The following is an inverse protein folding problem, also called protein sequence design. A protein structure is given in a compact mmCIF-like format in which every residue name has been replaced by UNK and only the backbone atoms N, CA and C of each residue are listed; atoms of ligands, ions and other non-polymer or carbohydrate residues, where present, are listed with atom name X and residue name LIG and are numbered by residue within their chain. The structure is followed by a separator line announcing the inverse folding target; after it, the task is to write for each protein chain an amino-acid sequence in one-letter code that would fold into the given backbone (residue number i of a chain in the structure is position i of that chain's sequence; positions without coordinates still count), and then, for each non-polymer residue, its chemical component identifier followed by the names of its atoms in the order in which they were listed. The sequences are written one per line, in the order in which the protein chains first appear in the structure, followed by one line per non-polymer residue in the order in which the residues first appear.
data_IF_382720192028
#
_entry.id   IF_382720192028
#
_cell.length_a   1.000
_cell.length_b   1.000
_cell.length_c   1.000
_cell.angle_alpha   90.00
_cell.angle_beta   90.00
_cell.angle_gamma   90.00
#
_symmetry.space_group_name_H-M   'P 1'
#
loop_
_entity.id
_entity.type
_entity.pdbx_description
1 polymer ?
#
# COMPACT_ATOMS: atom_id res chain seq x y z
N UNK A 1 -57.04 77.31 14.94
CA UNK A 1 -56.76 76.61 13.17
C UNK A 1 -56.84 74.65 14.28
N UNK A 2 -57.62 74.54 15.20
CA UNK A 2 -58.70 73.75 14.31
C UNK A 2 -58.65 72.59 14.67
N UNK A 3 -58.99 71.39 15.42
CA UNK A 3 -60.85 71.04 15.92
C UNK A 3 -60.66 69.55 14.95
N UNK A 4 -61.45 68.89 16.03
CA UNK A 4 -62.08 67.22 15.45
C UNK A 4 -61.07 66.35 15.87
N UNK A 5 -61.53 65.64 17.49
CA UNK A 5 -62.64 65.28 17.71
C UNK A 5 -62.61 63.62 17.11
N UNK A 6 -62.62 62.67 17.54
CA UNK A 6 -63.73 61.99 18.79
C UNK A 6 -62.66 60.28 18.69
N UNK A 7 -62.57 59.58 19.56
CA UNK A 7 -63.62 58.86 20.63
C UNK A 7 -63.16 57.54 21.70
N UNK A 8 -63.10 58.42 22.90
CA UNK A 8 -63.95 57.67 24.00
C UNK A 8 -63.25 56.28 24.33
N UNK A 9 -62.62 55.91 25.49
CA UNK A 9 -63.64 55.16 26.84
C UNK A 9 -63.23 53.86 26.78
N UNK A 10 -62.95 53.14 27.50
CA UNK A 10 -62.66 51.70 27.97
C UNK A 10 -61.65 50.82 28.52
N UNK A 11 -61.12 51.33 30.08
CA UNK A 11 -61.30 50.34 31.01
C UNK A 11 -60.40 48.69 31.42
N UNK A 12 -60.08 49.09 32.07
CA UNK A 12 -59.28 48.31 32.36
C UNK A 12 -59.73 47.06 33.10
N UNK A 13 -59.39 45.08 32.65
CA UNK A 13 -58.82 44.43 33.48
C UNK A 13 -59.14 43.04 32.08
N UNK A 14 -58.72 42.20 32.72
CA UNK A 14 -58.55 40.87 31.44
C UNK A 14 -57.39 39.87 30.96
N UNK A 15 -56.23 41.07 31.05
CA UNK A 15 -54.83 39.94 29.82
C UNK A 15 -53.95 39.72 31.30
N UNK A 16 -54.51 39.26 32.60
CA UNK A 16 -53.31 38.65 33.73
C UNK A 16 -53.71 37.07 33.98
N UNK A 17 -55.02 36.55 33.80
CA UNK A 17 -55.15 35.40 33.85
C UNK A 17 -55.45 34.13 32.88
N UNK A 18 -54.70 34.71 31.77
CA UNK A 18 -54.80 33.47 31.04
C UNK A 18 -52.68 32.97 30.60
N UNK A 19 -52.21 33.20 31.53
CA UNK A 19 -51.25 32.46 31.67
C UNK A 19 -50.34 31.75 32.31
N UNK A 20 -51.55 31.51 33.83
CA UNK A 20 -51.14 30.94 35.10
C UNK A 20 -52.08 29.23 34.50
N UNK A 21 -52.62 28.91 33.22
CA UNK A 21 -52.88 27.65 33.17
C UNK A 21 -51.98 26.45 31.67
N UNK A 22 -51.12 26.79 31.94
CA UNK A 22 -49.92 26.31 31.00
C UNK A 22 -49.15 25.17 32.48
N UNK A 23 -49.82 23.87 32.08
CA UNK A 23 -49.34 23.06 33.04
C UNK A 23 -47.88 22.96 33.10
N UNK A 24 -46.94 22.35 34.28
CA UNK A 24 -45.75 22.84 34.17
C UNK A 24 -45.06 21.30 33.42
N UNK A 25 -44.22 21.91 32.19
CA UNK A 25 -43.84 20.84 31.77
C UNK A 25 -43.04 19.64 32.87
N UNK A 26 -43.29 18.47 32.68
CA UNK A 26 -43.10 17.60 33.58
C UNK A 26 -41.38 17.58 33.84
N UNK A 27 -41.09 18.27 35.00
CA UNK A 27 -39.51 18.40 35.52
C UNK A 27 -38.92 16.90 35.58
N UNK A 28 -39.66 15.76 35.94
CA UNK A 28 -39.13 14.62 35.79
C UNK A 28 -38.81 14.17 34.51
N UNK A 29 -39.21 14.20 32.99
CA UNK A 29 -38.26 14.22 31.91
C UNK A 29 -37.17 14.98 31.88
N UNK A 30 -37.10 15.76 31.87
CA UNK A 30 -35.55 16.92 31.93
C UNK A 30 -34.74 16.54 32.93
N UNK A 31 -35.07 16.07 34.43
CA UNK A 31 -34.26 15.73 34.91
C UNK A 31 -33.78 14.29 34.83
N UNK A 32 -34.82 13.29 34.41
CA UNK A 32 -34.40 11.87 34.22
C UNK A 32 -33.43 11.91 32.54
N UNK A 33 -33.99 12.58 31.33
CA UNK A 33 -32.81 13.02 30.60
C UNK A 33 -31.27 13.56 30.68
N UNK A 34 -31.39 14.77 32.04
CA UNK A 34 -30.17 15.10 32.49
C UNK A 34 -29.09 13.88 33.28
N UNK A 35 -30.28 13.02 33.91
CA UNK A 35 -29.55 11.82 34.75
C UNK A 35 -28.80 10.91 34.05
N UNK A 36 -29.51 11.01 32.96
CA UNK A 36 -28.99 9.99 31.44
C UNK A 36 -27.60 10.27 31.32
N UNK A 37 -27.73 11.45 30.95
CA UNK A 37 -26.59 12.13 30.17
C UNK A 37 -25.12 12.20 31.43
N UNK A 38 -25.80 12.44 32.60
CA UNK A 38 -24.41 12.68 33.33
C UNK A 38 -24.07 11.10 33.81
N UNK A 39 -25.00 10.05 33.83
CA UNK A 39 -24.91 8.65 34.03
C UNK A 39 -23.67 8.11 33.29
N UNK A 40 -23.97 8.72 31.61
CA UNK A 40 -23.82 8.49 30.19
C UNK A 40 -22.28 8.61 30.43
N UNK A 41 -21.61 9.97 30.97
CA UNK A 41 -20.75 10.51 31.04
C UNK A 41 -19.47 10.36 32.79
N UNK A 42 -20.45 9.71 33.29
CA UNK A 42 -19.75 8.73 34.50
C UNK A 42 -18.56 7.95 33.63
N UNK A 43 -17.04 8.46 34.79
CA UNK A 43 -16.21 7.04 34.37
C UNK A 43 -16.13 5.88 34.01
N UNK A 44 -16.99 5.35 35.11
CA UNK A 44 -17.39 4.09 34.54
C UNK A 44 -18.47 3.12 33.51
N UNK A 45 -19.65 3.79 32.92
CA UNK A 45 -20.11 3.96 31.73
C UNK A 45 -19.20 4.25 30.46
N UNK A 46 -18.14 5.08 30.50
CA UNK A 46 -17.36 5.45 29.63
C UNK A 46 -16.22 4.39 29.80
N UNK A 47 -15.73 3.54 30.57
CA UNK A 47 -14.73 2.63 30.83
C UNK A 47 -16.12 0.96 30.36
N UNK A 48 -16.50 1.12 30.77
CA UNK A 48 -17.47 0.22 30.07
C UNK A 48 -18.49 0.26 28.40
N UNK A 49 -18.30 0.99 27.91
CA UNK A 49 -18.31 1.42 26.56
C UNK A 49 -17.09 1.13 25.54
N UNK A 50 -16.05 1.75 26.13
CA UNK A 50 -14.82 1.02 25.95
C UNK A 50 -14.25 -0.31 25.98
N UNK A 51 -14.77 -1.00 26.90
CA UNK A 51 -14.48 -2.53 26.86
C UNK A 51 -15.44 -3.01 26.11
N UNK A 52 -16.42 -2.72 26.08
CA UNK A 52 -17.59 -3.17 24.93
C UNK A 52 -17.24 -3.18 23.67
N UNK A 53 -16.38 -1.76 23.29
CA UNK A 53 -15.97 -2.07 21.84
C UNK A 53 -14.70 -2.24 21.37
N UNK A 54 -13.63 -2.70 22.59
CA UNK A 54 -12.77 -3.65 22.83
C UNK A 54 -12.78 -5.22 22.16
N UNK A 55 -13.76 -5.14 22.78
CA UNK A 55 -14.53 -6.61 22.69
C UNK A 55 -15.06 -7.19 21.71
N UNK A 56 -15.55 -6.09 21.12
CA UNK A 56 -16.13 -5.92 19.32
C UNK A 56 -14.88 -5.88 18.55
N UNK A 57 -14.31 -5.02 18.57
CA UNK A 57 -12.83 -5.21 17.72
C UNK A 57 -12.73 -6.58 17.95
N UNK A 58 -11.90 -6.98 18.33
CA UNK A 58 -11.49 -8.42 18.89
C UNK A 58 -12.38 -9.30 18.13
N UNK A 59 -13.83 -9.39 18.75
CA UNK A 59 -14.38 -10.54 18.42
C UNK A 59 -14.63 -10.83 16.63
N UNK A 60 -14.67 -9.30 16.03
CA UNK A 60 -14.53 -9.26 14.78
C UNK A 60 -13.37 -9.40 14.14
N UNK A 61 -12.16 -9.01 14.71
CA UNK A 61 -10.81 -9.20 13.89
C UNK A 61 -10.85 -9.84 12.61
N UNK A 62 -11.07 -10.98 13.69
CA UNK A 62 -10.35 -12.76 12.62
C UNK A 62 -11.51 -12.88 11.48
N UNK A 63 -12.60 -12.20 11.89
CA UNK A 63 -13.86 -13.02 10.92
C UNK A 63 -13.31 -13.45 9.33
N UNK A 64 -12.09 -12.12 8.95
CA UNK A 64 -12.31 -12.48 7.20
C UNK A 64 -11.52 -13.62 7.08
N UNK A 65 -10.35 -13.78 8.17
CA UNK A 65 -9.20 -14.78 7.73
C UNK A 65 -10.17 -16.09 8.07
N UNK A 66 -10.67 -16.45 9.06
CA UNK A 66 -11.88 -17.59 9.11
C UNK A 66 -12.22 -17.60 7.71
N UNK A 67 -12.76 -16.56 7.46
CA UNK A 67 -13.69 -16.92 6.21
C UNK A 67 -13.26 -17.13 4.96
N UNK A 68 -11.87 -16.76 4.66
CA UNK A 68 -10.42 -17.47 3.46
C UNK A 68 -10.37 -18.65 4.46
N UNK A 69 -10.03 -19.20 5.05
CA UNK A 69 -9.65 -20.32 5.05
C UNK A 69 -10.14 -21.14 4.87
N UNK A 70 -11.62 -21.01 5.41
CA UNK A 70 -13.48 -22.04 5.11
C UNK A 70 -12.92 -21.52 3.29
N UNK A 71 -13.52 -20.32 2.60
CA UNK A 71 -13.48 -20.41 1.81
C UNK A 71 -12.32 -21.25 0.75
N UNK A 72 -11.60 -21.62 0.92
CA UNK A 72 -10.00 -22.24 0.17
C UNK A 72 -9.88 -23.51 0.50
N UNK A 73 -10.14 -23.81 1.69
CA UNK A 73 -10.18 -25.48 2.56
C UNK A 73 -8.84 -26.07 2.07
N UNK A 74 -7.73 -25.04 1.93
CA UNK A 74 -6.38 -25.68 2.38
C UNK A 74 -6.18 -26.18 3.59
N UNK A 75 -5.50 -27.03 3.80
CA UNK A 75 -5.85 -27.91 5.37
C UNK A 75 -4.98 -28.31 5.91
N UNK A 76 -3.50 -28.45 5.00
CA UNK A 76 -2.52 -29.45 5.28
C UNK A 76 -1.63 -29.06 3.80
N UNK A 77 -0.41 -29.53 4.02
CA UNK A 77 0.56 -29.78 3.23
C UNK A 77 0.67 -30.05 1.97
N UNK A 78 -0.71 -31.11 1.16
CA UNK A 78 -0.94 -31.80 0.46
C UNK A 78 -1.91 -30.84 -0.56
N UNK A 79 -2.78 -29.96 0.54
CA UNK A 79 -3.97 -29.95 0.14
C UNK A 79 -3.02 -27.99 -1.13
N UNK A 80 -2.21 -27.56 -0.11
CA UNK A 80 -1.90 -26.61 -0.91
C UNK A 80 -0.94 -26.83 -1.50
N UNK A 81 0.00 -28.06 -1.90
CA UNK A 81 0.49 -28.20 -2.81
C UNK A 81 0.13 -28.35 -4.36
N UNK A 82 -1.69 -27.98 -4.33
CA UNK A 82 -2.73 -28.12 -5.41
C UNK A 82 -3.31 -26.87 -5.69
N UNK A 83 -2.28 -25.65 -4.76
CA UNK A 83 -3.19 -24.18 -4.88
C UNK A 83 -2.81 -23.56 -6.06
N UNK A 84 -3.80 -23.23 -6.98
CA UNK A 84 -3.62 -22.61 -8.90
C UNK A 84 -3.17 -21.47 -8.09
N UNK A 85 -2.64 -20.49 -9.34
CA UNK A 85 -2.14 -19.69 -9.25
C UNK A 85 -3.35 -18.48 -9.48
N UNK A 86 -4.85 -18.58 -9.53
CA UNK A 86 -5.89 -17.67 -9.69
C UNK A 86 -6.08 -17.84 -7.49
N UNK A 87 -5.66 -18.81 -6.92
CA UNK A 87 -6.40 -19.12 -5.52
C UNK A 87 -5.00 -18.05 -5.30
N UNK A 88 -4.25 -18.58 -5.21
CA UNK A 88 -2.81 -17.48 -4.74
C UNK A 88 -2.56 -16.15 -5.07
N UNK A 89 -3.47 -15.67 -6.32
CA UNK A 89 -3.68 -14.52 -6.70
C UNK A 89 -4.66 -13.61 -6.00
N UNK A 90 -5.59 -14.57 -5.09
CA UNK A 90 -7.14 -14.36 -4.92
C UNK A 90 -6.56 -13.81 -3.55
N UNK A 91 -5.86 -15.00 -2.78
CA UNK A 91 -5.36 -14.72 -1.14
C UNK A 91 -4.65 -13.39 -1.31
N UNK A 92 -3.23 -13.58 -2.35
CA UNK A 92 -2.60 -12.35 -2.09
C UNK A 92 -3.03 -10.71 -2.12
N UNK A 93 -4.02 -10.76 -2.72
CA UNK A 93 -5.01 -9.94 -3.33
C UNK A 93 -5.74 -9.31 -1.91
N UNK A 94 -6.20 -10.43 -0.71
CA UNK A 94 -6.67 -10.05 0.41
C UNK A 94 -5.40 -9.95 1.28
N UNK A 95 -4.19 -10.63 1.20
CA UNK A 95 -3.41 -9.70 1.52
C UNK A 95 -3.18 -8.59 1.44
N UNK A 96 -3.57 -7.92 0.21
CA UNK A 96 -2.91 -6.46 0.11
C UNK A 96 -3.35 -5.23 -0.25
N UNK A 97 -4.62 -5.84 -0.33
CA UNK A 97 -5.77 -4.69 -0.37
C UNK A 97 -7.16 -4.68 0.96
N UNK A 98 -7.14 -6.26 1.72
CA UNK A 98 -8.11 -5.72 2.57
C UNK A 98 -7.39 -6.08 3.79
N UNK A 99 -6.56 -7.13 4.77
CA UNK A 99 -5.84 -7.08 5.80
C UNK A 99 -4.51 -6.57 6.16
N UNK A 100 -4.09 -6.35 5.44
CA UNK A 100 -2.49 -5.60 5.50
C UNK A 100 -1.89 -4.44 4.49
N UNK A 101 -2.91 -3.72 3.91
CA UNK A 101 -2.28 -2.95 2.75
C UNK A 101 -1.02 -2.10 3.07
N UNK A 102 -1.52 -1.35 4.22
CA UNK A 102 -0.40 -0.05 4.16
C UNK A 102 0.75 -0.78 4.59
N UNK A 103 1.11 -1.90 5.55
CA UNK A 103 2.78 -2.73 6.08
C UNK A 103 2.72 -3.60 4.53
N UNK A 104 2.43 -3.86 3.67
CA UNK A 104 2.21 -5.00 2.93
C UNK A 104 3.33 -3.95 1.43
N UNK A 105 2.26 -2.51 1.55
CA UNK A 105 3.28 -1.37 0.76
C UNK A 105 4.45 -0.72 0.93
N UNK A 106 4.27 -0.62 2.57
CA UNK A 106 5.87 -0.63 2.71
C UNK A 106 6.91 -1.78 2.65
N UNK A 107 6.72 -2.66 2.76
CA UNK A 107 7.56 -4.11 2.85
C UNK A 107 7.90 -4.50 1.29
N UNK A 108 6.99 -4.15 0.72
CA UNK A 108 7.60 -3.83 -1.22
C UNK A 108 8.38 -2.86 -1.17
N UNK A 109 8.22 -1.34 -0.88
CA UNK A 109 8.95 -0.10 -1.17
C UNK A 109 10.30 -0.56 -0.72
N UNK A 110 10.54 -1.00 0.97
CA UNK A 110 11.56 -1.54 1.36
C UNK A 110 12.08 -2.94 0.42
N UNK A 111 11.35 -3.89 0.23
CA UNK A 111 12.01 -4.91 -0.94
C UNK A 111 12.69 -4.46 -2.30
N UNK A 112 12.02 -3.31 -2.54
CA UNK A 112 12.64 -2.75 -3.98
C UNK A 112 13.92 -1.81 -3.78
N UNK A 113 13.59 -1.24 -2.66
CA UNK A 113 14.88 -0.49 -2.02
C UNK A 113 15.99 -0.80 -1.85
N UNK A 114 15.77 -2.70 -1.35
CA UNK A 114 17.13 -3.10 -0.96
C UNK A 114 17.98 -3.80 -2.33
N UNK A 115 17.51 -3.76 -3.44
CA UNK A 115 17.99 -4.16 -4.67
C UNK A 115 19.21 -3.17 -5.36
N UNK A 116 18.71 -1.31 -4.98
CA UNK A 116 19.85 -0.70 -4.87
C UNK A 116 21.11 -0.91 -4.63
N UNK A 117 21.09 -1.41 -2.86
CA UNK A 117 22.26 -2.33 -1.98
C UNK A 117 23.19 -3.18 -3.04
N UNK A 118 22.73 -3.47 -4.36
CA UNK A 118 23.74 -4.69 -5.15
C UNK A 118 24.17 -3.74 -6.54
N UNK A 119 25.19 -3.63 -5.87
CA UNK A 119 26.00 -2.79 -7.28
C UNK A 119 25.86 -2.72 -8.54
N UNK A 120 25.87 -4.08 -9.15
CA UNK A 120 24.87 -4.27 -11.04
C UNK A 120 23.82 -3.55 -10.96
N UNK A 121 23.01 -3.81 -10.04
CA UNK A 121 21.85 -2.86 -10.00
C UNK A 121 21.83 -1.32 -9.78
N UNK A 122 22.49 -0.85 -9.35
CA UNK A 122 22.74 0.51 -8.50
C UNK A 122 23.45 1.47 -9.99
N UNK A 123 24.72 0.74 -10.42
CA UNK A 123 25.53 1.22 -11.70
C UNK A 123 24.59 1.60 -12.65
N UNK A 124 23.26 0.75 -13.34
CA UNK A 124 22.60 0.58 -13.95
C UNK A 124 21.20 1.87 -13.88
N UNK A 125 21.08 1.65 -12.92
CA UNK A 125 19.90 2.93 -12.36
C UNK A 125 20.55 4.15 -11.96
N UNK A 126 21.93 4.49 -12.02
CA UNK A 126 22.75 5.71 -12.02
C UNK A 126 22.63 5.82 -13.78
N UNK A 127 23.59 5.20 -14.62
CA UNK A 127 24.04 5.15 -15.76
C UNK A 127 22.76 5.49 -16.84
N UNK A 128 21.36 5.29 -16.36
CA UNK A 128 20.39 5.42 -17.11
C UNK A 128 19.63 6.62 -16.42
N UNK A 129 19.92 6.89 -15.67
CA UNK A 129 19.21 8.26 -14.89
C UNK A 129 17.95 8.02 -14.42
N UNK A 130 17.73 6.69 -14.40
CA UNK A 130 15.96 6.42 -14.25
C UNK A 130 15.35 6.52 -12.81
N UNK A 131 16.27 6.37 -12.23
CA UNK A 131 15.64 6.77 -10.90
C UNK A 131 16.89 7.61 -9.32
N UNK A 132 17.39 8.48 -10.32
CA UNK A 132 18.78 8.88 -9.29
C UNK A 132 18.62 10.46 -9.41
N UNK A 133 17.54 11.13 -10.79
CA UNK A 133 17.19 11.94 -11.19
C UNK A 133 15.85 12.11 -10.65
N UNK A 134 15.78 13.35 -9.31
CA UNK A 134 14.45 14.07 -8.96
C UNK A 134 13.91 14.22 -9.87
N UNK A 135 14.00 14.85 -10.81
CA UNK A 135 12.97 15.02 -12.29
C UNK A 135 12.29 13.99 -12.60
N UNK A 136 12.63 12.62 -12.85
CA UNK A 136 12.40 11.38 -13.03
C UNK A 136 12.11 10.10 -12.10
N UNK A 137 12.63 10.28 -10.65
CA UNK A 137 11.93 9.50 -9.93
C UNK A 137 11.16 9.06 -9.69
N UNK A 138 9.72 10.04 -9.31
CA UNK A 138 8.53 10.56 -9.17
C UNK A 138 7.62 9.56 -9.90
N UNK A 139 8.12 9.45 -11.24
CA UNK A 139 7.37 9.17 -12.46
C UNK A 139 7.36 7.55 -12.84
N UNK A 140 8.76 7.14 -12.44
CA UNK A 140 9.67 6.03 -12.53
C UNK A 140 8.76 4.93 -11.27
N UNK A 141 8.79 5.72 -10.14
CA UNK A 141 8.68 5.14 -8.82
C UNK A 141 6.95 5.02 -9.13
N UNK A 142 5.79 5.52 -9.81
CA UNK A 142 4.92 5.50 -9.94
C UNK A 142 4.65 4.53 -10.97
N UNK A 143 5.32 4.08 -12.12
CA UNK A 143 5.35 3.61 -13.14
C UNK A 143 5.86 1.70 -12.42
N UNK A 144 6.39 1.73 -11.86
CA UNK A 144 6.84 0.31 -10.91
C UNK A 144 5.56 -0.29 -10.27
N UNK A 145 4.88 0.98 -9.45
CA UNK A 145 3.91 0.73 -8.55
C UNK A 145 2.39 0.48 -9.10
N UNK A 146 2.28 1.04 -10.40
CA UNK A 146 1.16 0.80 -11.61
C UNK A 146 1.45 -0.70 -12.34
N UNK A 147 2.48 -0.78 -12.52
CA UNK A 147 2.55 -2.54 -13.01
C UNK A 147 2.44 -3.19 -11.89
N UNK A 148 3.30 -3.47 -10.50
CA UNK A 148 2.95 -4.02 -9.68
C UNK A 148 1.26 -4.46 -9.12
N UNK A 149 0.84 -3.50 -8.85
CA UNK A 149 -0.53 -3.08 -8.72
C UNK A 149 -1.58 -4.25 -9.81
N UNK A 150 -0.98 -4.32 -11.01
CA UNK A 150 -1.83 -4.39 -11.84
C UNK A 150 -1.96 -5.92 -12.07
N UNK A 151 0.02 -6.52 -11.92
CA UNK A 151 -0.07 -8.11 -11.78
C UNK A 151 -0.25 -8.54 -10.57
N UNK A 152 -0.62 -8.18 -9.47
CA UNK A 152 -0.72 -7.94 -7.88
C UNK A 152 -2.66 -8.92 -7.30
N UNK A 153 -2.90 -7.69 -8.00
CA UNK A 153 -4.50 -6.97 -7.63
C UNK A 153 -5.05 -7.80 -8.58
N UNK A 154 -5.08 -8.48 -9.65
CA UNK A 154 -5.94 -9.30 -11.08
C UNK A 154 -5.78 -10.87 -11.02
N UNK A 155 -6.52 -11.15 -11.63
CA UNK A 155 -6.42 -12.76 -11.86
C UNK A 155 -4.96 -13.12 -12.91
N UNK A 156 -4.39 -14.07 -12.74
CA UNK A 156 -3.19 -14.20 -13.51
C UNK A 156 -3.45 -14.08 -14.71
N UNK A 157 -4.19 -14.50 -15.41
CA UNK A 157 -5.08 -14.34 -16.77
C UNK A 157 -5.43 -13.52 -17.20
N UNK A 158 -5.62 -12.90 -16.68
CA UNK A 158 -6.56 -11.25 -16.92
C UNK A 158 -5.66 -9.96 -18.05
N UNK A 159 -6.61 -9.74 -18.83
CA UNK A 159 -6.06 -8.40 -19.43
C UNK A 159 -4.84 -7.49 -19.10
N UNK A 160 -5.11 -6.96 -17.86
CA UNK A 160 -4.71 -6.53 -16.62
C UNK A 160 -3.22 -6.85 -16.31
N UNK A 161 -3.06 -7.86 -15.47
CA UNK A 161 -1.96 -8.96 -15.18
C UNK A 161 -1.10 -9.34 -16.22
N UNK A 162 -1.47 -9.69 -17.65
CA UNK A 162 -0.71 -10.27 -18.99
C UNK A 162 -0.16 -8.74 -19.20
N UNK A 163 -0.58 -8.00 -19.12
CA UNK A 163 -0.45 -6.46 -19.96
C UNK A 163 0.64 -5.52 -18.83
N UNK A 164 0.30 -5.42 -17.97
CA UNK A 164 1.28 -5.05 -16.74
C UNK A 164 2.74 -6.31 -16.98
N UNK A 165 2.55 -7.39 -16.60
CA UNK A 165 3.79 -8.97 -17.30
C UNK A 165 4.38 -8.28 -18.28
N UNK A 166 3.64 -8.19 -19.26
CA UNK A 166 4.21 -7.79 -20.69
C UNK A 166 4.69 -6.31 -20.84
N UNK A 167 4.46 -5.54 -20.40
CA UNK A 167 4.79 -4.22 -20.15
C UNK A 167 6.21 -3.93 -19.64
N UNK A 168 6.90 -4.84 -18.35
CA UNK A 168 7.72 -4.60 -17.49
C UNK A 168 8.45 -5.76 -18.51
N UNK A 169 8.05 -6.78 -18.81
CA UNK A 169 9.60 -7.48 -19.90
C UNK A 169 10.11 -6.90 -20.71
N UNK A 170 9.03 -6.09 -21.73
CA UNK A 170 9.38 -5.41 -22.48
C UNK A 170 10.53 -3.79 -22.48
N UNK A 171 10.26 -3.65 -20.43
CA UNK A 171 11.07 -2.70 -20.37
C UNK A 171 12.47 -3.20 -19.81
N UNK A 172 12.47 -4.46 -19.38
CA UNK A 172 13.53 -5.01 -19.06
C UNK A 172 14.36 -5.46 -20.10
N UNK A 173 13.69 -6.02 -20.90
CA UNK A 173 14.34 -6.57 -22.32
C UNK A 173 15.10 -5.97 -22.94
N UNK A 174 15.13 -4.30 -22.80
CA UNK A 174 15.97 -3.58 -23.69
C UNK A 174 17.14 -3.47 -23.26
N UNK A 175 17.18 -3.85 -21.79
CA UNK A 175 18.75 -3.97 -20.90
C UNK A 175 19.25 -5.40 -20.51
N UNK A 176 18.71 -6.09 -21.48
CA UNK A 176 19.06 -7.64 -21.35
C UNK A 176 20.57 -8.30 -21.77
N UNK A 177 21.28 -8.79 -21.12
CA UNK A 177 22.37 -8.98 -20.69
C UNK A 177 23.47 -7.75 -20.16
N UNK A 178 22.53 -6.74 -19.24
CA UNK A 178 23.06 -5.67 -18.17
C UNK A 178 22.14 -5.98 -17.08
N UNK A 179 21.79 -6.45 -17.04
CA UNK A 179 20.45 -6.87 -16.03
C UNK A 179 20.76 -8.54 -16.36
N UNK A 180 21.82 -8.95 -14.82
CA UNK A 180 21.82 -10.34 -14.74
C UNK A 180 20.87 -11.26 -13.83
N UNK A 181 20.58 -12.70 -14.73
CA UNK A 181 19.68 -13.67 -13.89
C UNK A 181 19.51 -13.45 -12.60
N UNK A 182 21.11 -13.23 -11.80
CA UNK A 182 20.72 -13.35 -10.24
C UNK A 182 20.55 -11.94 -9.85
N UNK A 183 20.33 -10.92 -9.99
CA UNK A 183 19.85 -9.51 -10.43
C UNK A 183 18.29 -9.67 -9.99
N UNK A 184 17.82 -10.12 -11.39
CA UNK A 184 16.12 -10.56 -11.74
C UNK A 184 15.34 -11.82 -9.98
N UNK A 185 16.66 -12.68 -9.90
CA UNK A 185 16.24 -13.65 -8.92
C UNK A 185 16.48 -13.26 -7.85
N UNK A 186 17.31 -12.18 -7.27
CA UNK A 186 17.37 -11.31 -6.05
C UNK A 186 15.96 -10.19 -5.94
N UNK A 187 15.81 -9.60 -7.02
CA UNK A 187 14.59 -8.78 -7.15
C UNK A 187 13.31 -9.40 -6.55
N UNK A 188 13.24 -10.36 -7.22
CA UNK A 188 12.02 -11.68 -7.29
C UNK A 188 12.03 -12.20 -5.73
N UNK A 189 13.73 -12.50 -5.16
CA UNK A 189 13.55 -13.06 -3.61
C UNK A 189 13.23 -11.81 -2.27
N UNK A 190 13.34 -10.75 -2.60
CA UNK A 190 13.06 -9.81 -1.93
C UNK A 190 11.36 -9.12 -1.84
N UNK A 191 10.80 -9.53 -3.20
CA UNK A 191 9.87 -9.37 -2.86
C UNK A 191 8.41 -10.54 -3.16
N UNK A 192 9.07 -11.92 -2.69
CA UNK A 192 8.55 -12.69 -1.31
C UNK A 192 9.19 -12.61 -0.07
N UNK A 193 10.40 -12.38 0.58
CA UNK A 193 11.03 -12.12 1.59
C UNK A 193 10.61 -11.25 2.35
N UNK A 194 10.44 -9.84 1.95
CA UNK A 194 10.46 -8.88 2.87
C UNK A 194 8.63 -8.84 3.19
N UNK A 195 7.39 -9.12 2.79
CA UNK A 195 6.16 -8.68 2.98
C UNK A 195 6.34 -9.40 3.84
N UNK A 196 6.22 -11.47 3.70
CA UNK A 196 6.00 -12.42 5.04
C UNK A 196 6.76 -12.11 6.03
N UNK A 197 8.18 -11.19 6.27
CA UNK A 197 8.93 -10.43 7.38
C UNK A 197 8.23 -9.66 8.01
N UNK A 198 7.90 -8.67 7.71
CA UNK A 198 7.43 -7.10 7.67
C UNK A 198 5.85 -7.96 8.59
N UNK A 199 5.06 -8.25 7.82
CA UNK A 199 3.64 -8.97 8.24
C UNK A 199 3.93 -9.84 10.15
N UNK A 200 4.88 -10.82 9.86
CA UNK A 200 4.90 -11.35 10.81
C UNK A 200 5.86 -10.87 11.87
N UNK A 201 6.76 -10.05 11.71
CA UNK A 201 7.17 -9.10 12.68
C UNK A 201 6.46 -7.80 13.46
N UNK A 202 5.76 -7.28 12.25
CA UNK A 202 4.75 -5.43 12.82
C UNK A 202 3.44 -5.80 12.45
N UNK A 203 2.76 -6.72 11.96
CA UNK A 203 1.31 -6.47 11.76
C UNK A 203 0.84 -7.22 13.06
N UNK A 204 -0.68 -6.96 13.31
CA UNK A 204 -1.51 -7.04 14.29
C UNK A 204 -1.47 -9.07 14.44
N UNK A 205 -1.22 -9.17 13.60
CA UNK A 205 -1.41 -11.27 13.16
C UNK A 205 -0.06 -11.60 12.17
N UNK A 206 0.74 -12.72 12.50
CA UNK A 206 1.26 -13.48 11.54
C UNK A 206 0.59 -13.57 10.25
N UNK A 207 1.35 -13.86 9.35
CA UNK A 207 0.87 -14.77 8.19
C UNK A 207 0.53 -16.25 8.25
N UNK A 208 -0.64 -16.81 7.77
CA UNK A 208 -0.89 -18.36 8.14
C UNK A 208 -0.26 -19.25 6.39
N UNK A 209 -0.26 -20.63 7.44
CA UNK A 209 0.52 -21.31 5.88
C UNK A 209 -0.09 -21.26 4.86
N UNK A 210 -1.54 -21.28 4.78
CA UNK A 210 -1.99 -20.55 3.05
C UNK A 210 -2.14 -19.53 2.57
N UNK A 211 -1.85 -18.31 3.41
CA UNK A 211 -1.28 -16.65 2.77
C UNK A 211 0.69 -17.07 2.51
N UNK A 212 1.29 -17.90 3.43
CA UNK A 212 2.45 -17.79 3.02
C UNK A 212 2.61 -18.89 1.92
N UNK A 213 1.89 -19.83 1.71
CA UNK A 213 2.09 -20.58 0.18
C UNK A 213 1.33 -19.47 -0.88
N UNK A 214 0.35 -19.11 -0.95
CA UNK A 214 0.16 -17.69 -2.13
C UNK A 214 0.54 -17.04 -2.16
N UNK A 215 1.48 -16.50 -1.77
CA UNK A 215 2.39 -15.87 -1.57
C UNK A 215 3.88 -16.12 -2.61
N UNK A 216 3.94 -17.42 -1.96
CA UNK A 216 4.97 -18.37 -3.15
C UNK A 216 4.88 -18.63 -4.33
N UNK A 217 3.24 -19.37 -4.47
CA UNK A 217 2.97 -20.31 -5.56
C UNK A 217 2.81 -18.70 -6.39
N UNK A 218 2.24 -17.25 -5.92
CA UNK A 218 2.09 -16.34 -6.94
C UNK A 218 3.89 -15.72 -7.03
N UNK A 219 4.83 -15.31 -6.66
CA UNK A 219 6.03 -14.80 -7.04
C UNK A 219 6.80 -15.65 -7.92
N UNK A 220 6.47 -17.24 -7.50
CA UNK A 220 7.40 -18.34 -8.78
C UNK A 220 6.23 -18.35 -10.33
N UNK A 221 5.20 -17.78 -10.14
CA UNK A 221 4.57 -18.09 -11.01
C UNK A 221 5.06 -16.60 -11.96
N UNK A 222 5.16 -15.80 -11.13
CA UNK A 222 5.61 -14.21 -11.93
C UNK A 222 7.01 -14.62 -12.04
N UNK A 223 7.75 -15.04 -11.31
CA UNK A 223 9.03 -15.28 -12.01
C UNK A 223 9.29 -16.27 -13.10
N UNK A 224 8.69 -17.17 -13.20
CA UNK A 224 8.53 -18.31 -14.37
C UNK A 224 7.93 -17.05 -15.83
N UNK A 225 7.17 -16.44 -15.80
CA UNK A 225 6.59 -15.21 -16.19
C UNK A 225 7.58 -14.34 -16.98
N UNK A 226 8.83 -13.92 -16.32
CA UNK A 226 9.39 -13.31 -16.58
C UNK A 226 10.94 -13.98 -17.17
N UNK A 227 10.76 -15.24 -17.41
CA UNK A 227 11.44 -16.07 -17.73
C UNK A 227 12.91 -16.10 -16.66
N UNK A 228 12.74 -16.21 -15.78
CA UNK A 228 14.08 -16.19 -14.51
C UNK A 228 14.41 -17.49 -14.37
N UNK A 229 15.59 -17.95 -14.46
CA UNK A 229 16.55 -18.95 -14.25
C UNK A 229 16.54 -19.24 -12.85
N UNK A 230 16.07 -20.33 -12.38
CA UNK A 230 16.72 -21.09 -10.98
C UNK A 230 17.36 -21.79 -11.14
N UNK A 231 18.44 -22.92 -11.89
CA UNK A 231 18.80 -23.79 -12.18
C UNK A 231 20.13 -23.03 -11.49
N UNK A 232 21.17 -23.52 -10.25
CA UNK A 232 22.33 -23.07 -10.42
C UNK A 232 22.30 -22.07 -9.54
N UNK A 233 21.18 -21.23 -9.00
CA UNK A 233 20.94 -20.98 -8.21
C UNK A 233 20.74 -21.00 -6.86
N UNK A 234 19.07 -21.40 -6.70
CA UNK A 234 18.29 -22.11 -5.39
C UNK A 234 18.88 -23.94 -5.75
N UNK A 235 18.86 -24.40 -4.47
CA UNK A 235 19.03 -25.54 -4.10
C UNK A 235 18.09 -26.89 -4.57
N UNK A 236 17.26 -26.06 -5.23
CA UNK A 236 16.10 -27.20 -5.83
C UNK A 236 15.68 -26.97 -7.65
N UNK A 237 15.76 -27.78 -8.33
CA UNK A 237 15.01 -27.81 -9.50
C UNK A 237 13.13 -27.30 -9.75
N UNK A 238 12.65 -27.73 -8.62
CA UNK A 238 11.61 -28.13 -7.96
C UNK A 238 11.09 -28.05 -6.86
N UNK A 239 10.09 -27.39 -6.63
CA UNK A 239 9.58 -27.66 -4.86
C UNK A 239 7.70 -27.82 -5.09
N UNK A 240 7.44 -28.85 -4.13
CA UNK A 240 6.43 -29.52 -3.57
C UNK A 240 5.07 -28.68 -3.33
N UNK A 241 5.56 -27.21 -3.30
CA UNK A 241 4.72 -26.34 -2.64
C UNK A 241 5.12 -24.85 -2.63
N UNK A 242 4.26 -24.01 -2.50
CA UNK A 242 4.85 -21.80 -2.64
C UNK A 242 5.93 -22.13 -1.32
N UNK A 243 5.25 -23.05 -0.16
CA UNK A 243 6.26 -22.36 1.19
C UNK A 243 7.79 -23.16 1.02
N UNK A 244 7.53 -24.09 0.01
CA UNK A 244 8.87 -25.01 0.20
C UNK A 244 9.91 -23.83 -0.87
N UNK A 245 9.70 -23.58 -2.40
CA UNK A 245 9.86 -22.35 -2.71
C UNK A 245 10.30 -20.56 -1.89
N UNK A 246 9.49 -20.55 -1.21
CA UNK A 246 9.78 -19.36 -0.56
C UNK A 246 10.86 -19.52 0.89
N UNK A 247 11.10 -20.97 1.25
CA UNK A 247 11.63 -21.40 1.99
C UNK A 247 13.58 -21.08 1.28
N UNK A 248 13.27 -21.87 -0.11
CA UNK A 248 14.40 -22.20 -0.46
C UNK A 248 14.95 -20.94 -1.06
N UNK A 249 14.14 -19.65 -1.80
CA UNK A 249 14.61 -18.86 -2.12
C UNK A 249 14.89 -17.80 -1.46
N UNK A 250 14.60 -17.59 0.10
CA UNK A 250 15.15 -17.29 1.26
C UNK A 250 16.37 -17.29 1.32
N UNK A 251 16.92 -18.49 1.56
CA UNK A 251 18.04 -19.09 2.33
C UNK A 251 19.27 -18.66 0.75
N UNK A 252 18.59 -18.92 -0.14
CA UNK A 252 19.72 -18.20 -1.35
C UNK A 252 19.67 -16.88 -1.28
N UNK A 253 18.05 -16.13 -0.98
CA UNK A 253 18.85 -14.35 -1.07
C UNK A 253 19.68 -14.19 -0.28
N UNK A 254 19.28 -14.82 1.36
CA UNK A 254 20.53 -14.64 2.22
C UNK A 254 21.61 -14.73 2.31
N UNK A 255 22.26 -15.82 1.34
CA UNK A 255 23.74 -16.15 0.78
C UNK A 255 24.37 -14.63 -0.14
N UNK A 256 23.41 -14.68 -0.88
CA UNK A 256 23.49 -13.90 -2.31
C UNK A 256 23.59 -12.33 -1.63
N UNK A 257 22.86 -11.88 -0.49
CA UNK A 257 23.40 -10.54 -0.22
C UNK A 257 24.70 -10.68 0.90
N UNK A 258 24.95 -11.44 1.57
CA UNK A 258 26.67 -11.85 2.50
C UNK A 258 27.45 -11.35 1.36
N UNK A 259 27.34 -12.30 -0.18
CA UNK A 259 28.16 -12.10 -1.07
C UNK A 259 28.12 -10.41 -2.06
N UNK A 260 26.97 -10.35 -2.19
CA UNK A 260 26.61 -9.14 -3.56
C UNK A 260 26.56 -7.79 -2.75
N UNK A 261 25.72 -7.77 -1.76
CA UNK A 261 25.17 -6.50 -1.16
C UNK A 261 26.75 -5.67 -0.47
N UNK A 262 27.65 -4.90 -0.81
CA UNK A 262 28.54 -4.53 -0.74
C UNK A 262 28.40 -3.15 -0.36
N UNK A 263 28.98 -2.27 0.26
CA UNK A 263 29.00 -1.09 0.09
C UNK A 263 30.01 0.16 -0.92
N UNK A 264 29.12 0.44 -1.91
CA UNK A 264 29.42 0.99 -2.59
C UNK A 264 29.03 2.64 -3.52
N UNK A 265 29.54 3.18 -3.37
CA UNK A 265 29.43 4.76 -3.78
C UNK A 265 27.95 4.95 -4.65
N UNK A 266 27.72 3.92 -5.86
CA UNK A 266 26.53 4.07 -7.09
C UNK A 266 25.40 4.00 -6.03
N UNK A 267 25.29 3.02 -5.11
CA UNK A 267 23.95 2.34 -4.17
C UNK A 267 23.49 3.96 -3.42
N UNK A 268 24.13 4.65 -3.06
CA UNK A 268 23.77 6.09 -2.42
C UNK A 268 22.50 6.91 -2.99
N UNK A 269 23.35 6.95 -4.34
CA UNK A 269 22.87 7.99 -5.15
C UNK A 269 20.86 7.46 -5.17
N UNK A 270 20.77 6.19 -5.73
CA UNK A 270 18.97 5.90 -5.68
C UNK A 270 18.57 5.74 -4.60
N UNK A 271 19.56 5.85 -3.42
CA UNK A 271 18.62 5.42 -1.96
C UNK A 271 18.43 6.66 -2.11
N UNK A 272 19.43 7.45 -1.70
CA UNK A 272 19.01 9.40 -1.01
C UNK A 272 17.66 9.82 -1.79
N UNK A 273 17.55 9.38 -3.37
CA UNK A 273 16.38 9.63 -4.53
C UNK A 273 15.03 9.04 -3.79
N UNK A 274 14.99 7.69 -3.29
CA UNK A 274 13.73 7.28 -2.61
C UNK A 274 13.69 8.01 -1.37
N UNK A 275 14.28 8.08 -0.41
CA UNK A 275 14.03 8.88 1.36
C UNK A 275 13.88 10.08 0.83
N UNK A 276 14.13 11.30 -0.50
CA UNK A 276 14.17 12.50 -0.24
C UNK A 276 12.59 12.56 -0.70
N UNK A 277 12.23 11.15 -1.37
CA UNK A 277 10.48 10.82 -2.08
C UNK A 277 9.89 10.39 -0.90
N UNK A 278 10.45 9.70 0.06
CA UNK A 278 9.33 9.31 1.25
C UNK A 278 9.72 10.16 2.14
N UNK A 279 10.79 11.27 2.61
CA UNK A 279 10.46 12.46 3.09
C UNK A 279 10.00 14.02 2.93
N UNK A 280 9.08 13.56 1.45
CA UNK A 280 9.05 14.92 0.68
C UNK A 280 8.07 15.93 1.82
N UNK A 281 6.97 15.33 2.36
CA UNK A 281 6.07 16.03 3.13
C UNK A 281 6.61 16.15 4.67
N UNK A 282 7.82 15.93 4.86
CA UNK A 282 8.46 16.00 6.13
C UNK A 282 9.25 17.12 6.60
N UNK A 283 8.88 18.32 6.78
CA UNK A 283 9.46 19.69 7.57
C UNK A 283 11.15 19.48 8.17
N UNK A 284 11.72 20.86 7.42
CA UNK A 284 13.07 20.46 7.24
C UNK A 284 13.90 20.42 8.43
N UNK A 285 13.24 20.80 9.83
CA UNK A 285 13.39 20.67 10.98
C UNK A 285 13.19 19.28 11.57
N UNK A 286 12.81 18.30 11.35
CA UNK A 286 12.62 17.29 11.34
C UNK A 286 13.33 15.95 10.68
N UNK A 287 13.30 16.56 9.60
CA UNK A 287 14.26 15.61 8.51
C UNK A 287 15.23 14.59 8.81
N UNK A 288 16.20 15.34 9.13
CA UNK A 288 17.34 13.85 9.57
C UNK A 288 17.01 13.16 10.97
N UNK A 289 16.33 13.24 11.75
CA UNK A 289 15.18 12.47 12.91
C UNK A 289 14.75 11.18 12.23
N UNK A 290 13.72 12.11 10.70
CA UNK A 290 13.16 10.85 10.62
C UNK A 290 13.06 10.27 9.24
N UNK A 291 14.90 10.95 8.68
CA UNK A 291 16.00 9.77 8.11
C UNK A 291 16.40 8.74 9.00
N UNK A 292 17.11 9.08 9.96
CA UNK A 292 17.28 8.12 11.04
C UNK A 292 16.42 7.07 11.42
N UNK A 293 15.15 7.37 11.80
CA UNK A 293 13.89 6.93 11.83
C UNK A 293 13.66 5.20 10.69
N UNK A 294 13.81 5.87 9.64
CA UNK A 294 13.52 5.43 8.52
C UNK A 294 14.67 4.30 7.91
N UNK A 295 16.22 4.72 8.62
CA UNK A 295 16.99 3.87 8.40
C UNK A 295 17.34 2.53 9.38
N UNK A 296 16.25 2.80 10.19
CA UNK A 296 16.64 1.87 11.54
C UNK A 296 15.49 0.57 11.06
N UNK A 297 14.34 0.75 9.95
CA UNK A 297 14.03 -0.25 9.30
C UNK A 297 14.79 -1.54 8.28
N UNK A 298 15.92 -0.41 7.67
CA UNK A 298 16.49 -1.16 6.44
C UNK A 298 17.77 -2.18 6.95
N UNK A 299 17.92 -2.15 8.40
CA UNK A 299 18.89 -2.87 9.09
C UNK A 299 20.29 -2.95 8.51
N UNK A 300 21.43 -3.32 9.42
CA UNK A 300 22.90 -2.90 9.41
C UNK A 300 23.34 -3.11 7.71
N UNK A 301 23.00 -4.34 7.09
CA UNK A 301 23.79 -5.04 5.96
C UNK A 301 23.44 -3.56 4.95
N UNK A 302 21.89 -3.07 4.63
CA UNK A 302 21.37 -2.87 4.17
C UNK A 302 22.04 -1.29 4.17
N UNK A 303 22.01 -0.97 5.18
CA UNK A 303 22.47 0.86 5.71
C UNK A 303 23.96 0.95 5.29
N UNK A 304 24.96 -0.16 5.59
CA UNK A 304 26.50 -0.18 5.22
C UNK A 304 26.56 -0.33 3.71
N UNK A 305 25.58 -0.68 3.18
CA UNK A 305 25.30 -0.94 1.73
C UNK A 305 25.26 0.28 1.10
N UNK A 306 24.32 1.38 1.31
CA UNK A 306 24.15 2.38 1.46
C UNK A 306 25.14 3.70 2.04
N UNK A 307 25.91 2.93 2.87
CA UNK A 307 27.06 4.37 3.68
C UNK A 307 25.86 5.28 4.41
N UNK A 308 24.32 4.68 4.92
CA UNK A 308 23.93 5.56 5.87
C UNK A 308 24.74 5.34 7.41
N UNK A 309 24.41 6.25 8.25
CA UNK A 309 25.33 6.65 9.47
C UNK A 309 24.25 5.00 9.94
N UNK A 310 24.91 4.62 11.40
CA UNK A 310 23.52 4.22 12.51
C UNK A 310 22.91 4.75 13.25
N UNK A 311 21.48 4.86 12.93
CA UNK A 311 20.50 6.09 14.03
C UNK A 311 20.57 5.61 14.82
N UNK A 312 20.42 6.38 16.09
CA UNK A 312 20.54 6.87 17.19
C UNK A 312 19.54 5.97 17.93
N UNK A 313 20.10 5.73 18.87
CA UNK A 313 19.08 4.51 20.06
C UNK A 313 17.62 5.34 20.08
N UNK A 314 17.46 6.68 20.10
CA UNK A 314 16.42 7.71 20.20
C UNK A 314 15.46 6.90 18.69
N UNK A 315 15.95 7.16 17.77
CA UNK A 315 15.59 6.92 16.55
C UNK A 315 15.02 5.27 16.72
N UNK A 316 15.69 4.25 17.05
CA UNK A 316 15.31 3.28 16.92
C UNK A 316 14.00 3.12 18.39
N UNK A 317 14.34 3.28 19.14
CA UNK A 317 13.38 3.34 20.27
C UNK A 317 11.75 3.85 19.36
N UNK A 318 12.11 5.37 18.53
CA UNK A 318 10.69 5.69 18.41
C UNK A 318 10.22 4.86 17.57
N UNK A 319 10.82 4.36 16.34
CA UNK A 319 10.01 3.05 15.22
C UNK A 319 9.78 2.23 15.60
N UNK A 320 10.68 0.84 16.87
CA UNK A 320 10.03 -0.37 17.11
C UNK A 320 8.54 0.58 17.79
N UNK A 321 8.81 1.64 19.46
CA UNK A 321 7.69 1.54 19.79
C UNK A 321 6.28 2.48 19.02
N UNK A 322 6.90 2.85 17.68
CA UNK A 322 4.81 3.13 17.16
C UNK A 322 4.93 2.02 16.10
N UNK A 323 5.46 1.04 15.65
CA UNK A 323 5.31 -0.42 15.27
C UNK A 323 4.48 -1.27 16.14
N UNK A 324 4.88 -1.35 17.09
CA UNK A 324 4.02 -2.07 18.31
C UNK A 324 3.08 -1.04 19.09
N UNK A 325 2.80 0.09 19.15
CA UNK A 325 1.60 0.79 19.52
C UNK A 325 0.82 0.63 18.19
N UNK A 326 1.42 0.54 17.07
CA UNK A 326 0.42 0.79 15.92
C UNK A 326 -0.30 -0.86 16.14
N UNK A 327 0.21 -1.58 16.21
CA UNK A 327 0.55 -3.31 16.43
C UNK A 327 -1.03 -3.61 17.27
N UNK A 328 -0.65 -3.06 18.20
CA UNK A 328 -1.53 -3.19 19.69
C UNK A 328 -2.98 -2.30 19.23
N UNK A 329 -2.80 -0.86 18.85
CA UNK A 329 -3.96 -0.68 18.08
C UNK A 329 -4.81 -1.13 17.31
N UNK A 330 -4.25 -1.45 15.98
CA UNK A 330 -4.62 -2.30 15.13
C UNK A 330 -5.55 -3.41 15.95
N UNK A 331 -4.97 -4.46 16.46
CA UNK A 331 -5.80 -5.44 16.77
C UNK A 331 -6.74 -5.26 17.44
N UNK A 332 -6.76 -4.36 18.74
CA UNK A 332 -8.06 -3.88 19.67
C UNK A 332 -8.61 -2.70 19.37
N UNK A 333 -8.60 -2.17 18.82
CA UNK A 333 -9.03 -0.50 19.02
C UNK A 333 -9.47 -0.54 17.59
N UNK A 334 -9.42 -0.81 16.30
CA UNK A 334 -9.63 -0.14 15.55
C UNK A 334 -10.67 -1.48 14.71
N UNK A 335 -11.84 -1.29 13.99
CA UNK A 335 -12.48 -2.33 13.46
C UNK A 335 -12.24 -3.07 12.07
N UNK A 336 -12.10 -4.33 11.83
CA UNK A 336 -11.35 -4.09 10.25
C UNK A 336 -12.39 -3.57 9.27
N UNK A 337 -11.32 -3.69 8.00
CA UNK A 337 -12.38 -3.06 6.83
C UNK A 337 -13.27 -3.44 6.31
N UNK A 338 -14.66 -2.79 5.99
CA UNK A 338 -15.57 -3.66 5.23
C UNK A 338 -15.52 -3.52 3.81
N UNK A 339 -14.43 -3.38 2.99
CA UNK A 339 -14.36 -3.73 1.58
C UNK A 339 -12.70 -3.62 1.64
N UNK A 340 -12.57 -4.42 0.53
CA UNK A 340 -11.09 -3.91 -0.28
C UNK A 340 -10.98 -2.74 -0.71
N UNK A 341 -9.60 -2.48 -0.47
CA UNK A 341 -8.77 -0.97 -1.61
C UNK A 341 -8.81 -1.33 -2.83
N UNK A 342 -9.53 0.08 -3.54
CA UNK A 342 -9.73 0.17 -5.06
C UNK A 342 -8.38 0.79 -5.18
N UNK A 343 -7.58 0.23 -6.23
CA UNK A 343 -6.71 1.14 -6.31
C UNK A 343 -6.30 1.35 -8.00
N UNK A 344 -7.02 0.83 -8.64
CA UNK A 344 -7.49 1.50 -10.36
C UNK A 344 -8.98 1.38 -10.85
N UNK A 345 -9.28 2.53 -11.28
CA UNK A 345 -10.57 2.54 -11.84
C UNK A 345 -10.65 1.40 -13.01
N UNK A 346 -11.71 0.89 -13.69
CA UNK A 346 -11.89 0.34 -14.53
C UNK A 346 -11.66 1.14 -15.74
N UNK A 347 -11.18 0.62 -16.88
CA UNK A 347 -10.86 1.21 -18.01
C UNK A 347 -11.51 2.02 -18.74
N UNK A 348 -11.69 3.16 -18.97
CA UNK A 348 -12.52 4.22 -19.60
C UNK A 348 -13.02 3.98 -21.11
N UNK A 349 -14.86 3.74 -21.15
CA UNK A 349 -15.07 3.20 -22.31
C UNK A 349 -14.83 3.83 -23.70
N UNK A 350 -13.96 5.06 -23.39
CA UNK A 350 -14.30 6.15 -25.04
C UNK A 350 -12.22 6.06 -25.08
N UNK A 351 -11.32 6.12 -24.07
CA UNK A 351 -10.02 6.85 -24.47
C UNK A 351 -9.21 4.90 -23.77
N UNK A 352 -9.92 3.76 -23.05
CA UNK A 352 -9.39 2.77 -22.62
C UNK A 352 -8.09 3.23 -21.64
N UNK A 353 -8.16 4.18 -21.16
CA UNK A 353 -7.08 4.64 -19.91
C UNK A 353 -7.72 4.48 -18.16
N UNK A 354 -6.83 4.04 -17.71
CA UNK A 354 -6.65 3.43 -16.27
C UNK A 354 -6.52 4.49 -15.94
N UNK A 355 -7.16 4.91 -14.57
CA UNK A 355 -6.57 6.00 -13.68
C UNK A 355 -6.39 4.93 -12.41
N UNK A 356 -5.14 5.42 -11.82
CA UNK A 356 -4.91 5.13 -10.23
C UNK A 356 -5.24 6.13 -8.99
N UNK A 357 -5.50 5.27 -7.90
CA UNK A 357 -5.70 5.95 -6.61
C UNK A 357 -5.14 6.10 -5.91
N UNK A 358 -3.56 5.93 -5.57
CA UNK A 358 -2.56 5.98 -4.30
C UNK A 358 -1.58 6.50 -5.11
N UNK A 359 -0.62 7.32 -4.54
CA UNK A 359 0.37 7.68 -5.03
C UNK A 359 1.35 8.47 -3.70
N UNK A 360 2.85 8.72 -4.08
CA UNK A 360 4.22 8.76 -2.63
C UNK A 360 4.31 10.11 -2.60
N UNK A 361 4.64 11.19 -4.13
CA UNK A 361 5.32 12.24 -4.39
C UNK A 361 4.00 12.94 -5.20
N UNK A 362 4.38 12.79 -6.10
CA UNK A 362 3.66 13.34 -7.12
C UNK A 362 2.21 12.38 -8.31
N UNK A 363 0.95 13.64 -8.20
CA UNK A 363 -0.01 12.65 -8.62
C UNK A 363 -0.27 11.72 -9.93
N UNK A 364 0.94 10.94 -10.46
CA UNK A 364 0.50 10.85 -11.49
C UNK A 364 -0.44 9.80 -11.91
N UNK A 365 -1.24 9.84 -13.27
CA UNK A 365 -2.28 8.88 -13.44
C UNK A 365 -3.65 8.93 -12.41
N UNK A 366 -3.37 9.74 -12.10
CA UNK A 366 -4.85 10.37 -11.16
C UNK A 366 -5.60 11.47 -11.78
N UNK A 367 -6.77 10.86 -11.43
CA UNK A 367 -7.72 12.66 -11.44
C UNK A 367 -8.27 13.46 -10.52
N UNK A 368 -8.04 14.58 -10.91
CA UNK A 368 -8.41 15.45 -10.22
C UNK A 368 -10.04 15.99 -9.57
N UNK A 369 -10.45 14.38 -9.00
CA UNK A 369 -12.02 14.85 -8.67
C UNK A 369 -11.89 15.99 -7.12
N UNK A 370 -13.19 16.30 -7.00
CA UNK A 370 -13.47 17.50 -5.91
C UNK A 370 -12.77 16.49 -4.27
N UNK A 371 -12.45 15.45 -3.99
CA UNK A 371 -11.84 15.08 -2.52
C UNK A 371 -10.77 14.84 -3.28
N UNK A 372 -10.00 14.33 -4.41
CA UNK A 372 -8.89 14.45 -4.84
C UNK A 372 -8.21 15.70 -4.51
N UNK A 373 -8.88 16.74 -4.83
CA UNK A 373 -8.54 18.30 -4.49
C UNK A 373 -8.83 19.15 -3.43
N UNK A 374 -9.70 18.71 -2.82
CA UNK A 374 -9.52 19.35 -1.33
C UNK A 374 -10.01 18.53 -0.35
N UNK A 375 -9.89 17.24 -0.12
CA UNK A 375 -9.70 16.57 0.90
C UNK A 375 -8.54 16.69 2.06
N UNK A 376 -8.53 16.31 3.40
CA UNK A 376 -7.40 17.06 4.38
C UNK A 376 -6.30 16.34 4.24
N UNK A 377 -5.81 15.55 3.14
CA UNK A 377 -4.66 15.19 2.36
C UNK A 377 -3.87 16.11 1.65
N UNK A 378 -4.94 16.54 0.74
CA UNK A 378 -4.61 17.43 -0.64
C UNK A 378 -4.62 18.63 0.53
N UNK A 379 -5.15 19.08 1.32
CA UNK A 379 -4.94 20.60 1.98
C UNK A 379 -3.45 20.25 2.56
N UNK A 380 -3.22 19.41 3.90
CA UNK A 380 -1.97 19.00 3.62
C UNK A 380 -0.82 19.03 2.34
N UNK A 381 -0.98 18.01 1.73
CA UNK A 381 0.18 18.50 0.79
C UNK A 381 -0.12 19.78 0.02
N UNK A 382 -0.96 20.44 -0.17
CA UNK A 382 -1.05 22.19 -0.57
C UNK A 382 0.34 22.91 0.10
N UNK A 383 -0.58 22.85 1.56
CA UNK A 383 0.13 23.35 2.96
C UNK A 383 1.91 23.03 2.61
N UNK A 384 2.36 22.00 2.14
CA UNK A 384 3.76 21.28 2.30
C UNK A 384 4.24 21.60 1.08
N UNK A 385 3.31 22.47 0.02
CA UNK A 385 4.06 23.10 -1.40
C UNK A 385 3.98 21.99 -2.72
N UNK A 386 3.38 20.49 -2.32
CA UNK A 386 3.54 19.20 -3.27
C UNK A 386 2.16 19.79 -4.14
N UNK A 387 1.91 18.72 -5.36
CA UNK A 387 0.81 18.61 -6.19
C UNK A 387 -0.27 18.05 -5.98
N UNK A 388 -1.25 18.41 -5.71
CA UNK A 388 -2.28 17.65 -5.83
C UNK A 388 -2.89 16.95 -6.95
N UNK A 389 -3.59 15.85 -6.81
CA UNK A 389 -4.48 15.31 -8.59
C UNK A 389 -4.87 16.22 -9.69
N UNK A 390 -4.89 16.69 -10.16
CA UNK A 390 -5.09 17.66 -11.33
C UNK A 390 -4.61 19.05 -11.33
N UNK A 391 -3.91 19.14 -10.70
CA UNK A 391 -2.82 20.41 -10.41
C UNK A 391 -1.59 20.89 -10.85
N UNK A 392 -1.19 19.60 -11.30
CA UNK A 392 0.24 19.30 -12.38
C UNK A 392 0.50 19.58 -13.62
N UNK A 393 -1.15 19.91 -14.17
CA UNK A 393 -1.30 19.94 -15.52
C UNK A 393 -1.24 18.74 -16.36
N UNK A 394 -1.00 18.47 -17.79
CA UNK A 394 -1.20 16.99 -18.51
C UNK A 394 0.25 16.19 -18.22
N UNK A 395 1.36 16.89 -17.41
CA UNK A 395 2.50 16.18 -17.33
C UNK A 395 2.49 15.36 -17.08
N UNK A 396 1.23 15.42 -15.38
CA UNK A 396 0.72 14.20 -14.78
C UNK A 396 -0.09 13.01 -14.76
N UNK A 397 -0.24 13.16 -16.05
CA UNK A 397 -1.75 12.77 -16.54
C UNK A 397 -2.71 12.29 -16.17
N UNK A 398 -3.46 13.46 -15.56
CA UNK A 398 -4.68 13.24 -14.80
C UNK A 398 -5.74 12.18 -15.27
N UNK A 399 -6.01 11.68 -17.10
CA UNK A 399 -6.71 11.59 -17.41
C UNK A 399 -6.00 9.67 -17.24
N UNK A 400 -5.27 9.01 -16.91
CA UNK A 400 -5.09 8.10 -16.42
C UNK A 400 -3.68 7.51 -17.45
N UNK A 401 -3.59 6.75 -17.24
CA UNK A 401 -2.95 5.34 -18.44
C UNK A 401 -2.97 4.56 -19.34
N UNK A 402 -2.24 4.60 -20.47
CA UNK A 402 -2.37 3.46 -20.87
C UNK A 402 -1.30 2.92 -20.76
N UNK A 403 -1.17 1.35 -21.10
CA UNK A 403 0.23 0.46 -20.67
C UNK A 403 1.59 1.03 -21.28
N UNK A 404 1.18 1.16 -22.63
CA UNK A 404 2.08 1.91 -23.40
C UNK A 404 2.98 3.59 -22.99
N UNK A 405 2.29 3.97 -22.00
CA UNK A 405 2.62 5.53 -21.24
C UNK A 405 3.31 5.17 -20.19
N UNK A 406 3.65 3.58 -19.97
CA UNK A 406 4.44 3.43 -18.42
C UNK A 406 5.74 3.56 -18.65
N UNK A 407 6.71 4.13 -18.21
CA UNK A 407 8.11 3.98 -18.67
C UNK A 407 9.06 5.56 -18.76
N UNK A 408 10.21 5.35 -19.08
CA UNK A 408 11.08 6.68 -19.45
C UNK A 408 9.97 7.75 -19.77
N UNK A 409 9.74 8.64 -19.58
CA UNK A 409 9.29 9.64 -20.43
C UNK A 409 9.74 10.19 -22.01
N UNK A 410 11.01 9.69 -22.69
CA UNK A 410 11.67 10.10 -23.58
C UNK A 410 11.27 8.70 -24.49
N UNK A 411 10.94 7.65 -23.83
CA UNK A 411 10.46 6.30 -24.61
C UNK A 411 8.59 6.60 -24.26
N UNK A 412 7.73 7.42 -24.13
CA UNK A 412 6.45 7.10 -23.22
C UNK A 412 5.73 6.78 -24.82
N UNK A 413 5.23 6.23 -25.02
CA UNK A 413 4.37 5.54 -26.15
C UNK A 413 4.68 3.89 -27.16
N UNK A 414 6.50 4.21 -27.03
CA UNK A 414 6.99 3.27 -27.78
C UNK A 414 6.75 2.12 -27.22
N UNK A 415 7.64 1.17 -28.25
CA UNK A 415 7.16 -0.35 -27.58
C UNK A 415 5.90 -0.97 -27.67
N UNK A 416 4.97 -0.59 -28.72
CA UNK A 416 3.92 -1.16 -28.31
C UNK A 416 4.20 -2.93 -29.09
N UNK A 417 4.75 -3.18 -29.91
CA UNK A 417 4.70 -4.41 -30.52
C UNK A 417 5.63 -4.98 -29.93
N UNK A 418 6.77 -4.83 -29.11
CA UNK A 418 7.03 -6.01 -28.15
C UNK A 418 6.34 -6.05 -27.12
N UNK A 419 5.72 -5.08 -26.61
CA UNK A 419 4.85 -5.60 -25.55
C UNK A 419 3.69 -6.51 -26.04
N UNK A 420 3.10 -6.17 -27.24
CA UNK A 420 2.11 -7.26 -28.06
C UNK A 420 2.43 -8.75 -28.00
N UNK A 421 3.85 -8.53 -28.79
CA UNK A 421 4.77 -9.92 -28.63
C UNK A 421 4.51 -10.96 -27.45
N UNK A 422 5.28 -9.89 -26.32
CA UNK A 422 4.87 -10.52 -24.58
C UNK A 422 3.71 -10.86 -24.18
N UNK A 423 2.31 -10.17 -24.13
CA UNK A 423 1.27 -10.45 -24.19
C UNK A 423 0.57 -11.67 -24.97
N UNK A 424 1.13 -11.82 -26.36
CA UNK A 424 0.66 -13.54 -26.80
C UNK A 424 1.40 -14.21 -26.31
N UNK A 425 2.44 -14.14 -25.88
CA UNK A 425 3.52 -15.76 -24.93
C UNK A 425 2.63 -15.63 -23.85
N UNK A 426 2.58 -14.47 -23.34
CA UNK A 426 2.31 -14.69 -21.35
C UNK A 426 0.73 -15.27 -21.92
N UNK A 427 -0.16 -14.92 -22.65
CA UNK A 427 -1.51 -16.15 -22.93
C UNK A 427 -1.29 -17.28 -23.17
N UNK A 428 -0.07 -18.02 -24.15
CA UNK A 428 0.40 -18.92 -23.87
C UNK A 428 0.69 -20.12 -23.16
N UNK A 429 1.72 -19.16 -22.52
CA UNK A 429 2.89 -19.72 -21.44
C UNK A 429 2.09 -19.88 -19.58
N UNK A 430 1.32 -18.24 -19.42
CA UNK A 430 1.17 -18.43 -17.96
C UNK A 430 0.05 -19.03 -17.92
N UNK A 431 0.30 -20.29 -16.66
CA UNK A 431 -1.26 -21.46 -16.43
C UNK A 431 -2.08 -20.13 -15.34
N UNK A 432 -3.31 -20.58 -15.60
CA UNK A 432 -4.02 -20.27 -14.19
C UNK A 432 -4.01 -21.69 -13.32
N UNK A 433 -3.43 -22.81 -13.47
CA UNK A 433 -3.36 -23.71 -12.62
C UNK A 433 -2.07 -23.57 -11.59
N UNK A 434 -1.69 -24.90 -10.77
CA UNK A 434 -0.66 -24.53 -9.33
C UNK A 434 0.56 -24.65 -10.31
N UNK A 435 1.52 -23.70 -9.90
CA UNK A 435 2.68 -23.64 -10.72
C UNK A 435 4.07 -24.53 -10.78
N UNK A 436 3.84 -25.31 -9.64
CA UNK A 436 4.32 -26.74 -8.95
C UNK A 436 4.62 -27.60 -9.73
#
# INVERSE_FOLDING_TARGET
MDNFSRSAGGANATATDALSTLAPFPTSMFSTLMMFFSTLTAWPSLAAVFVLYAVLCSSIRFRHEKAMLRRFKYTDRASLAKMSNDDASEILKSIMAYEFPKLYNAALQLAIFKTYGIETVSKLIVATKSFSDPKSSPKRYQDTVTLFHGFQLNPPTSDLSLKSIARMNALHDKYRGKISNADMLYTLAVCVTEPVKFINDYEWRPLNEMEVNAIGCFWKSLGDAMHIEYRGYLSRESWQDGIEFAEDITAWARSYELEAMRPARTNRLPADALIDMLLYHVPRFARSFAEEVLTVLMGDRVRDAFYYPEPSIIAAWTAYTALIVRRFVVRHLCLPRLAYLDLFSDPDPRSGRIQHFDYLVQPYYIAGTFWNRWGPEALVTRMLGGHVPGSGGEELMPGGFLFEDIGPAATMGRHKAEMAEWERRLREERPSGCPF
#
